data_IF_844079903363
#
_entry.id   IF_844079903363
#
_cell.length_a   1.000
_cell.length_b   1.000
_cell.length_c   1.000
_cell.angle_alpha   90.00
_cell.angle_beta   90.00
_cell.angle_gamma   90.00
#
_symmetry.space_group_name_H-M   'P 1'
#
loop_
_entity.id
_entity.type
_entity.pdbx_description
1 polymer ?
#
# COMPACT_ATOMS: atom_id res chain seq x y z
N UNK A 1 42.27 69.34 1.54
CA UNK A 1 41.79 68.39 0.85
C UNK A 1 41.39 67.20 1.85
N UNK A 2 40.37 67.35 2.47
CA UNK A 2 40.17 66.73 4.00
C UNK A 2 38.72 65.96 3.60
N UNK A 3 37.59 66.35 2.90
CA UNK A 3 35.93 65.44 2.70
C UNK A 3 36.61 63.73 2.23
N UNK A 4 37.63 63.13 1.17
CA UNK A 4 37.75 62.33 0.87
C UNK A 4 38.54 61.39 1.92
N UNK A 5 39.47 61.99 2.62
CA UNK A 5 39.94 61.07 4.08
C UNK A 5 38.69 61.06 5.00
N UNK A 6 37.51 62.13 5.26
CA UNK A 6 36.81 61.36 6.09
C UNK A 6 35.79 60.41 5.21
N UNK A 7 35.23 60.64 4.44
CA UNK A 7 34.37 59.29 3.98
C UNK A 7 34.78 58.39 3.77
N UNK A 8 36.52 58.41 3.20
CA UNK A 8 37.26 57.06 3.48
C UNK A 8 36.83 56.40 5.15
N UNK A 9 37.11 56.94 5.77
CA UNK A 9 37.09 56.35 7.47
C UNK A 9 35.65 56.52 7.88
N UNK A 10 35.03 57.14 7.31
CA UNK A 10 33.29 56.35 7.69
C UNK A 10 33.11 55.15 6.85
N UNK A 11 33.60 55.16 5.54
CA UNK A 11 33.46 53.71 5.21
C UNK A 11 33.96 52.54 5.55
N UNK A 12 35.31 52.82 6.20
CA UNK A 12 35.86 52.04 6.77
C UNK A 12 34.77 51.13 8.36
N UNK A 13 34.70 52.65 8.61
CA UNK A 13 33.86 52.07 9.91
C UNK A 13 32.56 51.20 9.98
N UNK A 14 31.85 51.30 8.68
CA UNK A 14 30.48 50.88 8.76
C UNK A 14 31.15 49.70 7.98
N UNK A 15 31.47 49.37 7.64
CA UNK A 15 32.42 48.04 6.80
C UNK A 15 32.72 47.25 8.11
N UNK A 16 33.51 47.84 8.86
CA UNK A 16 34.21 47.17 10.10
C UNK A 16 32.80 46.66 10.84
N UNK A 17 32.13 47.63 11.41
CA UNK A 17 30.35 47.52 11.81
C UNK A 17 29.73 46.18 10.90
N UNK A 18 29.63 46.38 9.90
CA UNK A 18 28.92 45.60 9.57
C UNK A 18 29.78 43.75 9.06
N UNK A 19 30.81 43.91 9.28
CA UNK A 19 31.77 42.52 9.36
C UNK A 19 31.51 42.17 10.51
N UNK A 20 31.33 43.01 11.85
CA UNK A 20 31.67 42.19 13.47
C UNK A 20 29.67 42.15 13.14
N UNK A 21 28.70 42.67 12.93
CA UNK A 21 27.44 42.16 12.85
C UNK A 21 26.98 40.62 12.26
N UNK A 22 28.09 40.65 10.80
CA UNK A 22 27.67 39.19 10.23
C UNK A 22 28.64 38.17 10.97
N UNK A 23 29.69 38.52 11.90
CA UNK A 23 30.19 37.48 12.45
C UNK A 23 29.46 37.03 13.27
N UNK A 24 29.25 37.99 14.28
CA UNK A 24 28.10 37.52 15.29
C UNK A 24 26.75 36.45 14.88
N UNK A 25 26.34 37.46 13.43
CA UNK A 25 24.93 36.68 13.39
C UNK A 25 25.51 35.17 12.48
N UNK A 26 26.57 35.01 12.42
CA UNK A 26 27.46 33.58 12.19
C UNK A 26 27.69 32.66 12.85
N UNK A 27 27.97 33.24 13.98
CA UNK A 27 28.81 32.82 15.27
C UNK A 27 26.87 32.41 16.33
N UNK A 28 25.99 33.17 15.97
CA UNK A 28 24.78 33.27 17.00
C UNK A 28 23.64 31.30 16.34
N UNK A 29 24.07 32.14 14.52
CA UNK A 29 23.71 30.71 13.32
C UNK A 29 24.29 29.47 14.08
N UNK A 30 25.55 29.42 14.14
CA UNK A 30 26.15 28.51 14.35
C UNK A 30 25.95 27.56 15.57
N UNK A 31 25.71 28.71 16.64
CA UNK A 31 25.45 28.37 17.93
C UNK A 31 23.80 27.68 18.05
N UNK A 32 22.85 27.86 17.05
CA UNK A 32 21.91 27.54 17.27
C UNK A 32 21.77 26.24 16.63
N UNK A 33 21.94 26.17 15.20
CA UNK A 33 22.12 25.07 14.35
C UNK A 33 23.17 24.01 14.85
N UNK A 34 24.36 24.01 15.62
CA UNK A 34 24.99 22.90 15.91
C UNK A 34 24.21 21.98 16.51
N UNK A 35 23.40 22.31 16.88
CA UNK A 35 22.77 21.16 18.51
C UNK A 35 23.61 20.82 19.03
N UNK A 36 24.41 22.14 19.94
CA UNK A 36 25.33 21.68 20.49
C UNK A 36 25.09 21.42 21.69
N UNK A 37 24.71 20.54 22.38
CA UNK A 37 23.98 19.90 23.47
C UNK A 37 25.13 19.90 24.35
N UNK A 38 25.47 21.37 25.22
CA UNK A 38 26.40 21.81 26.25
C UNK A 38 26.53 20.99 27.58
N UNK A 39 26.16 19.63 27.45
CA UNK A 39 25.84 18.82 28.31
C UNK A 39 27.02 18.04 28.14
N UNK A 40 27.52 17.42 29.33
CA UNK A 40 28.79 16.29 29.52
C UNK A 40 27.93 15.25 28.81
N UNK A 41 28.23 14.51 28.00
CA UNK A 41 28.19 13.20 27.08
C UNK A 41 28.90 12.23 26.74
N UNK A 42 28.39 11.07 27.73
CA UNK A 42 29.18 9.40 27.40
C UNK A 42 29.28 9.16 25.69
N UNK A 43 29.93 9.09 25.20
CA UNK A 43 30.02 8.67 23.55
C UNK A 43 30.20 6.99 23.91
N UNK A 44 29.25 5.84 22.95
CA UNK A 44 29.15 4.76 23.12
C UNK A 44 28.93 3.99 21.67
N UNK A 45 29.51 2.96 21.02
CA UNK A 45 29.38 2.40 19.93
C UNK A 45 28.56 0.82 19.72
N UNK A 46 27.74 1.16 18.81
CA UNK A 46 26.68 -0.66 18.78
C UNK A 46 26.77 -0.69 17.13
N UNK A 47 27.39 -2.27 17.28
CA UNK A 47 27.55 -3.24 16.27
C UNK A 47 26.13 -3.91 15.54
N UNK A 48 26.16 -3.48 14.62
CA UNK A 48 24.53 -4.12 13.76
C UNK A 48 24.95 -4.83 12.78
N UNK A 49 24.38 -6.07 12.36
CA UNK A 49 23.91 -6.70 11.03
C UNK A 49 23.56 -5.70 9.79
N UNK A 50 23.27 -4.91 10.38
CA UNK A 50 22.33 -3.77 8.76
C UNK A 50 22.01 -2.32 10.15
N UNK A 51 22.27 -1.46 9.18
CA UNK A 51 22.16 -0.03 9.61
C UNK A 51 21.61 0.68 8.52
N UNK A 52 20.62 0.28 7.44
CA UNK A 52 19.82 0.87 6.32
C UNK A 52 19.26 2.08 7.00
N UNK A 53 19.45 3.08 6.30
CA UNK A 53 18.41 4.39 6.52
C UNK A 53 18.73 5.17 7.84
N UNK A 54 20.05 4.50 8.22
CA UNK A 54 20.41 5.25 9.26
C UNK A 54 21.38 5.84 9.16
N UNK A 55 21.29 7.33 10.13
CA UNK A 55 22.08 8.92 9.51
C UNK A 55 23.14 9.54 10.65
N UNK A 56 24.04 10.22 10.23
CA UNK A 56 24.52 10.80 11.70
C UNK A 56 23.35 12.20 11.85
N UNK A 57 23.62 12.79 13.18
CA UNK A 57 22.36 13.29 13.55
C UNK A 57 21.05 13.03 14.10
N UNK A 58 20.93 11.41 13.41
CA UNK A 58 19.58 10.89 14.02
C UNK A 58 19.57 11.05 15.81
N UNK A 59 18.48 10.75 15.44
CA UNK A 59 18.33 10.98 17.56
C UNK A 59 18.29 9.26 18.19
N UNK A 60 19.44 9.68 19.10
CA UNK A 60 19.06 8.54 20.25
C UNK A 60 17.75 9.13 21.48
N UNK A 61 17.36 7.27 21.62
CA UNK A 61 16.34 7.72 22.59
C UNK A 61 15.80 6.61 23.42
N UNK A 62 15.45 7.11 24.66
CA UNK A 62 14.96 6.09 25.96
C UNK A 62 13.74 6.10 25.85
N UNK A 63 12.77 5.39 25.76
CA UNK A 63 11.48 5.05 26.41
C UNK A 63 11.08 6.40 25.32
N UNK A 64 11.03 6.68 23.90
CA UNK A 64 10.72 7.57 23.22
C UNK A 64 11.47 8.84 23.68
N UNK A 65 12.02 9.16 24.89
CA UNK A 65 12.84 10.49 25.00
C UNK A 65 14.08 10.59 24.53
N UNK A 66 14.68 11.91 24.21
CA UNK A 66 15.32 11.84 23.12
C UNK A 66 16.50 12.44 24.47
N UNK A 67 17.70 11.52 24.37
CA UNK A 67 18.81 11.38 25.60
C UNK A 67 19.93 11.54 24.50
N UNK A 68 19.90 11.92 23.50
CA UNK A 68 21.48 12.13 22.57
C UNK A 68 21.21 11.52 21.05
N UNK A 69 22.47 11.68 20.99
CA UNK A 69 22.31 11.97 19.00
C UNK A 69 23.61 11.11 18.39
N UNK A 70 22.85 10.16 17.28
CA UNK A 70 24.18 9.49 16.24
C UNK A 70 25.02 10.14 15.61
N UNK A 71 26.53 9.88 16.10
CA UNK A 71 27.35 10.97 15.48
C UNK A 71 27.81 10.01 14.54
N UNK A 72 28.42 9.01 13.99
CA UNK A 72 28.98 8.00 12.86
C UNK A 72 28.23 7.09 12.68
N UNK A 73 28.23 6.95 11.56
CA UNK A 73 27.60 4.93 11.03
C UNK A 73 28.98 4.56 9.87
N UNK A 74 29.79 3.60 9.90
CA UNK A 74 30.43 2.96 9.60
C UNK A 74 30.31 1.46 9.14
N UNK A 75 31.20 1.15 8.63
CA UNK A 75 31.68 -0.52 8.73
C UNK A 75 32.91 -0.86 9.63
N UNK A 76 32.89 -2.21 10.49
CA UNK A 76 33.61 -2.52 10.76
C UNK A 76 34.48 -3.44 9.74
N UNK A 77 35.76 -4.25 9.82
CA UNK A 77 36.54 -4.76 8.61
C UNK A 77 35.45 -6.08 8.93
N UNK A 78 34.53 -6.77 9.52
CA UNK A 78 33.57 -7.98 8.87
C UNK A 78 32.56 -7.53 8.44
N UNK A 79 32.25 -6.36 7.78
CA UNK A 79 31.34 -5.63 7.10
C UNK A 79 29.91 -5.16 7.66
N UNK A 80 29.94 -5.43 9.18
CA UNK A 80 29.40 -5.10 10.06
C UNK A 80 29.23 -4.04 10.11
N UNK A 81 27.78 -3.13 10.22
CA UNK A 81 27.43 -1.87 10.77
C UNK A 81 27.64 -1.32 11.99
N UNK A 82 28.73 -0.13 11.95
CA UNK A 82 28.87 0.11 13.62
C UNK A 82 28.27 1.83 13.31
N UNK A 83 27.62 1.96 14.85
CA UNK A 83 26.80 3.19 15.31
C UNK A 83 27.59 3.59 16.22
N UNK A 84 27.98 5.01 15.64
CA UNK A 84 28.85 5.80 16.95
C UNK A 84 27.74 6.71 17.76
N UNK A 85 27.50 7.03 18.58
CA UNK A 85 26.42 7.46 19.84
C UNK A 85 26.86 8.32 20.75
N UNK A 86 26.19 9.36 21.24
CA UNK A 86 26.63 10.06 21.90
C UNK A 86 25.00 9.96 23.15
N UNK A 87 25.24 9.96 24.31
CA UNK A 87 24.18 9.76 25.66
C UNK A 87 24.67 10.83 26.68
N UNK A 88 23.45 11.75 26.70
CA UNK A 88 23.42 12.45 27.82
C UNK A 88 23.86 11.88 29.21
N UNK A 89 25.45 12.69 30.03
CA UNK A 89 25.80 11.55 31.65
C UNK A 89 24.42 11.44 32.21
N UNK A 90 23.39 12.28 32.55
CA UNK A 90 22.03 11.96 33.41
C UNK A 90 21.67 10.79 33.24
N UNK A 91 21.87 10.19 32.07
CA UNK A 91 21.73 8.72 31.46
C UNK A 91 22.39 8.05 31.34
N UNK A 92 22.87 7.04 32.94
CA UNK A 92 23.95 5.92 32.82
C UNK A 92 23.47 4.36 32.00
N UNK A 93 23.97 3.84 31.29
CA UNK A 93 23.14 2.86 30.44
C UNK A 93 24.14 1.41 31.02
N UNK A 94 22.94 0.59 31.48
CA UNK A 94 23.01 -0.35 32.30
C UNK A 94 24.01 -1.35 31.01
N UNK A 95 24.77 -2.48 31.44
CA UNK A 95 25.74 -3.31 30.90
C UNK A 95 24.56 -4.11 29.88
N UNK A 96 23.35 -4.35 30.29
CA UNK A 96 22.21 -5.16 29.71
C UNK A 96 21.47 -4.81 28.55
N UNK A 97 21.90 -3.00 28.08
CA UNK A 97 21.38 -2.51 27.63
C UNK A 97 21.42 -3.06 26.05
N UNK A 98 20.18 -2.97 25.44
CA UNK A 98 20.32 -3.16 23.98
C UNK A 98 20.09 -1.94 23.74
N UNK A 99 20.26 -1.71 22.00
CA UNK A 99 20.67 -0.66 20.94
C UNK A 99 19.24 -1.14 19.34
N UNK A 100 18.59 -0.69 19.25
CA UNK A 100 17.52 -1.02 18.07
C UNK A 100 17.28 0.09 17.27
N UNK A 101 17.30 -0.21 16.13
CA UNK A 101 17.02 0.58 15.06
C UNK A 101 15.28 0.78 14.74
N UNK A 102 15.06 1.84 14.70
CA UNK A 102 13.51 2.30 14.45
C UNK A 102 13.29 3.17 13.93
N UNK A 103 12.19 3.32 13.52
CA UNK A 103 11.47 4.65 12.70
C UNK A 103 11.04 5.58 13.33
N UNK A 104 11.37 6.74 12.91
CA UNK A 104 11.36 7.82 13.32
C UNK A 104 10.02 8.37 12.88
N UNK A 105 9.69 8.15 11.40
CA UNK A 105 8.72 8.80 10.63
C UNK A 105 8.42 7.73 9.23
N UNK A 106 7.09 8.13 9.00
CA UNK A 106 6.52 7.15 7.13
C UNK A 106 7.27 7.75 6.85
N UNK A 107 8.17 8.90 6.30
CA UNK A 107 9.44 9.18 5.61
C UNK A 107 10.44 8.08 5.52
N UNK A 108 10.85 7.15 6.36
CA UNK A 108 11.71 5.97 6.63
C UNK A 108 12.90 7.00 7.18
N UNK A 109 13.01 7.45 7.98
CA UNK A 109 14.20 8.53 9.11
C UNK A 109 14.28 7.14 9.87
N UNK A 110 15.39 7.23 10.75
CA UNK A 110 15.83 6.26 11.64
C UNK A 110 16.27 6.97 12.56
N UNK A 111 15.94 6.23 13.96
CA UNK A 111 16.43 6.71 15.57
C UNK A 111 17.19 5.25 16.47
N UNK A 112 17.92 5.74 17.01
CA UNK A 112 18.66 4.96 17.97
C UNK A 112 17.51 4.69 18.83
N UNK A 113 17.04 3.68 19.24
CA UNK A 113 16.52 3.48 20.50
C UNK A 113 17.19 2.28 21.64
N UNK A 114 17.53 2.95 23.00
CA UNK A 114 17.76 2.14 23.77
C UNK A 114 17.23 1.39 24.74
N UNK A 115 16.97 0.44 25.21
CA UNK A 115 16.64 -0.23 26.09
C UNK A 115 17.33 -1.32 26.93
N UNK A 116 16.31 -1.41 28.03
CA UNK A 116 16.82 -2.10 28.85
C UNK A 116 16.56 -3.68 28.91
N UNK A 117 17.78 -4.55 28.99
CA UNK A 117 17.86 -5.97 28.29
C UNK A 117 17.70 -6.79 29.48
N UNK A 118 17.47 -8.21 29.25
CA UNK A 118 17.69 -9.39 29.98
C UNK A 118 18.97 -9.08 31.26
N UNK A 119 18.81 -9.10 32.41
CA UNK A 119 20.33 -9.33 33.40
C UNK A 119 20.52 -8.04 33.99
N UNK A 120 21.50 -8.29 34.51
CA UNK A 120 22.18 -7.20 35.59
C UNK A 120 22.06 -5.37 35.55
N UNK A 121 20.91 -5.21 36.18
CA UNK A 121 21.38 -3.73 36.35
C UNK A 121 21.79 -2.68 36.76
N UNK A 122 22.31 -3.30 37.67
CA UNK A 122 22.86 -2.57 38.86
C UNK A 122 24.89 -1.87 38.07
N UNK A 123 25.38 -2.92 37.17
CA UNK A 123 26.51 -2.48 36.89
C UNK A 123 25.93 -1.53 35.38
N UNK A 124 26.90 -0.52 35.43
CA UNK A 124 26.73 0.33 34.11
C UNK A 124 27.98 -0.03 32.97
N UNK A 125 27.92 0.88 31.77
CA UNK A 125 29.01 0.88 31.06
C UNK A 125 29.51 1.87 31.24
N UNK A 126 31.16 1.91 30.57
CA UNK A 126 31.44 2.86 30.82
C UNK A 126 31.42 3.55 29.30
N UNK A 127 32.37 4.72 29.45
CA UNK A 127 32.34 5.66 28.19
C UNK A 127 33.13 5.01 27.03
N UNK A 128 33.42 5.24 25.83
CA UNK A 128 33.64 4.49 25.30
C UNK A 128 33.45 3.02 24.60
N UNK A 129 32.03 2.31 25.44
CA UNK A 129 32.04 0.73 25.45
C UNK A 129 31.35 0.93 24.21
N UNK A 130 31.31 -0.37 23.98
CA UNK A 130 30.81 -1.46 22.23
C UNK A 130 29.49 -1.81 22.69
N UNK A 131 28.63 -2.01 22.64
CA UNK A 131 27.61 -2.85 22.72
C UNK A 131 28.02 -3.39 21.27
N UNK A 132 27.83 -4.91 21.39
CA UNK A 132 27.72 -6.28 20.84
C UNK A 132 27.09 -6.21 19.87
N UNK A 133 27.07 -7.09 18.84
CA UNK A 133 25.75 -7.06 17.65
C UNK A 133 24.71 -8.39 18.52
N UNK A 134 25.27 -9.12 19.74
CA UNK A 134 23.84 -9.83 20.00
C UNK A 134 23.14 -9.16 21.05
N UNK A 135 23.59 -8.06 21.29
CA UNK A 135 22.41 -7.07 21.91
C UNK A 135 21.90 -5.85 20.84
N UNK A 136 22.07 -6.07 19.82
CA UNK A 136 21.51 -5.12 18.51
C UNK A 136 20.54 -5.44 18.15
N UNK A 137 19.29 -5.10 17.52
CA UNK A 137 18.51 -5.14 16.62
C UNK A 137 18.36 -4.10 15.58
N UNK A 138 18.91 -4.73 14.28
CA UNK A 138 19.27 -4.26 12.92
C UNK A 138 17.75 -3.71 12.78
N UNK A 139 17.66 -2.70 11.81
CA UNK A 139 16.23 -1.86 11.45
C UNK A 139 15.54 -2.96 10.48
N UNK A 140 14.49 -3.03 10.93
CA UNK A 140 13.26 -3.98 10.28
C UNK A 140 13.01 -3.29 8.58
N UNK A 141 13.72 -4.38 7.84
CA UNK A 141 13.64 -4.50 6.19
C UNK A 141 12.11 -4.42 5.95
N UNK A 142 11.64 -3.32 5.59
CA UNK A 142 10.57 -3.50 5.00
C UNK A 142 9.94 -3.89 3.79
N UNK A 143 11.37 -3.96 2.89
CA UNK A 143 11.27 -4.62 1.63
C UNK A 143 11.16 -5.97 1.69
N UNK A 144 12.05 -6.86 2.54
CA UNK A 144 11.55 -8.28 2.94
C UNK A 144 10.04 -8.47 3.58
N UNK A 145 9.57 -7.42 4.09
CA UNK A 145 7.99 -7.62 4.75
C UNK A 145 7.21 -7.69 2.95
N UNK A 146 7.36 -6.38 2.59
CA UNK A 146 6.05 -6.03 1.54
C UNK A 146 6.58 -7.08 0.10
N UNK A 147 7.75 -7.09 -0.01
CA UNK A 147 8.23 -8.66 -0.65
C UNK A 147 7.32 -9.79 -0.17
N UNK A 148 6.80 -10.03 0.48
CA UNK A 148 6.12 -11.11 0.99
C UNK A 148 4.14 -10.42 0.74
N UNK A 149 3.97 -9.24 1.20
CA UNK A 149 2.87 -9.09 0.50
C UNK A 149 2.52 -8.44 -0.58
N UNK A 150 3.45 -8.43 -1.74
CA UNK A 150 3.30 -8.12 -2.81
C UNK A 150 2.28 -8.68 -3.85
N UNK A 151 2.01 -10.36 -3.52
CA UNK A 151 1.14 -11.26 -4.30
C UNK A 151 -0.56 -10.34 -3.67
N UNK A 152 -0.84 -9.81 -2.42
CA UNK A 152 -1.97 -9.62 -2.19
C UNK A 152 -2.23 -8.19 -2.33
N UNK A 153 -1.19 -7.34 -2.74
CA UNK A 153 -1.27 -6.15 -2.54
C UNK A 153 -1.78 -5.57 -4.17
N UNK A 154 -1.56 -6.61 -4.97
CA UNK A 154 -2.17 -6.58 -6.41
C UNK A 154 -3.94 -6.70 -6.48
N UNK A 155 -4.46 -6.41 -5.39
CA UNK A 155 -5.93 -7.11 -5.16
C UNK A 155 -6.48 -5.34 -4.38
N UNK A 156 -5.61 -4.91 -3.62
CA UNK A 156 -6.32 -4.21 -2.61
C UNK A 156 -5.51 -2.59 -2.99
N UNK A 157 -6.39 -1.88 -2.39
CA UNK A 157 -6.62 -0.06 -2.15
C UNK A 157 -5.74 0.36 -1.47
N UNK A 158 -5.17 1.56 -2.07
CA UNK A 158 -4.00 2.54 -1.01
C UNK A 158 -4.44 2.45 0.42
N UNK A 159 -5.45 2.99 0.93
CA UNK A 159 -6.14 2.73 2.08
C UNK A 159 -6.40 1.70 2.96
N UNK A 160 -6.43 1.10 2.02
CA UNK A 160 -6.59 -0.83 3.21
C UNK A 160 -5.33 -1.23 3.67
N UNK A 161 -4.26 -0.99 2.66
CA UNK A 161 -2.89 -1.22 2.87
C UNK A 161 -2.28 -0.78 3.91
N UNK A 162 -2.17 0.98 4.40
CA UNK A 162 -2.13 1.90 5.22
C UNK A 162 -2.97 1.46 6.88
N UNK A 163 -3.84 1.19 6.89
CA UNK A 163 -4.67 0.46 7.64
C UNK A 163 -3.85 -0.36 8.16
N UNK A 164 -3.63 -1.92 7.39
CA UNK A 164 -3.54 -3.27 7.97
C UNK A 164 -1.90 -2.81 8.43
N UNK A 165 -0.83 -2.07 7.71
CA UNK A 165 -0.01 -1.97 7.96
C UNK A 165 0.33 -1.54 9.62
N UNK A 166 -0.80 -0.26 9.46
CA UNK A 166 -0.67 0.44 10.79
C UNK A 166 -1.27 -0.62 11.73
N UNK A 167 -1.94 -1.53 12.15
CA UNK A 167 -2.50 -2.22 13.02
C UNK A 167 -1.22 -3.66 13.23
N UNK A 168 -1.13 -3.95 12.49
CA UNK A 168 0.45 -4.93 12.41
C UNK A 168 1.21 -3.93 13.39
N UNK A 169 2.22 -3.29 12.93
CA UNK A 169 3.08 -2.34 13.53
C UNK A 169 2.51 -2.14 15.16
N UNK A 170 1.35 -1.95 15.28
CA UNK A 170 1.18 -2.04 16.79
C UNK A 170 1.05 -3.05 17.65
N UNK A 171 0.55 -3.99 17.09
CA UNK A 171 0.47 -5.52 17.99
C UNK A 171 2.20 -6.12 18.05
N UNK A 172 2.90 -5.56 16.79
CA UNK A 172 4.34 -6.17 17.00
C UNK A 172 5.29 -5.22 18.26
N UNK A 173 4.23 -4.20 18.51
CA UNK A 173 4.97 -2.97 19.39
C UNK A 173 4.42 -3.22 20.66
N UNK A 174 3.84 -4.20 21.34
CA UNK A 174 2.68 -4.65 22.04
C UNK A 174 1.98 -4.28 22.84
N UNK A 175 1.25 -3.14 22.13
CA UNK A 175 -0.32 -1.98 22.08
C UNK A 175 -0.77 -3.21 21.84
N UNK A 176 -1.70 -3.63 23.16
CA UNK A 176 -2.10 -4.65 22.97
C UNK A 176 -3.72 -4.34 22.82
N UNK A 177 -4.06 -3.12 22.54
CA UNK A 177 -5.29 -3.08 21.50
C UNK A 177 -5.31 -2.91 20.24
N UNK A 178 -4.59 -2.84 19.64
CA UNK A 178 -4.08 -3.15 18.72
C UNK A 178 -5.10 -4.79 17.77
N UNK A 179 -4.61 -5.48 18.88
CA UNK A 179 -5.03 -6.68 18.53
C UNK A 179 -6.66 -6.90 18.83
N UNK A 180 -7.02 -6.30 19.29
CA UNK A 180 -8.42 -5.83 19.88
C UNK A 180 -9.11 -5.16 18.62
N UNK A 181 -8.61 -4.25 17.71
CA UNK A 181 -8.79 -3.37 16.38
C UNK A 181 -8.70 -4.69 15.41
N UNK A 182 -8.04 -5.63 15.41
CA UNK A 182 -7.59 -6.39 14.09
C UNK A 182 -8.80 -7.55 14.43
N UNK A 183 -9.42 -8.12 15.55
CA UNK A 183 -10.37 -9.18 15.89
C UNK A 183 -11.33 -8.27 15.98
N UNK A 184 -11.82 -6.45 15.97
CA UNK A 184 -12.98 -6.31 15.75
C UNK A 184 -13.29 -6.15 14.05
N UNK A 185 -12.16 -5.98 13.86
CA UNK A 185 -12.25 -5.83 12.24
C UNK A 185 -12.50 -7.07 11.55
N UNK A 186 -11.98 -8.51 12.10
CA UNK A 186 -12.17 -9.46 11.47
C UNK A 186 -13.37 -10.15 12.11
N UNK A 187 -13.57 -9.95 13.16
CA UNK A 187 -15.51 -9.74 13.40
C UNK A 187 -16.09 -9.03 12.98
N UNK A 188 -15.64 -8.00 12.55
CA UNK A 188 -17.03 -7.06 11.68
C UNK A 188 -17.50 -8.17 9.96
N UNK A 189 -16.39 -8.26 9.59
CA UNK A 189 -15.94 -9.33 8.42
C UNK A 189 -16.67 -10.49 8.65
N UNK A 190 -16.56 -11.37 9.90
CA UNK A 190 -17.57 -12.75 9.98
C UNK A 190 -18.70 -12.28 10.52
N UNK A 191 -18.98 -11.13 11.35
CA UNK A 191 -20.89 -10.56 10.75
C UNK A 191 -21.17 -10.42 9.91
N UNK A 192 -20.56 -9.68 8.88
CA UNK A 192 -20.88 -9.17 7.55
C UNK A 192 -21.48 -10.91 6.95
N UNK A 193 -20.41 -12.12 7.23
CA UNK A 193 -20.75 -13.36 6.89
C UNK A 193 -21.63 -14.04 7.41
N UNK A 194 -21.90 -13.57 8.90
CA UNK A 194 -22.38 -14.10 9.29
C UNK A 194 -24.46 -13.67 9.46
N UNK A 195 -24.44 -12.31 9.01
CA UNK A 195 -25.76 -11.74 8.39
C UNK A 195 -26.88 -12.53 7.38
N UNK A 196 -25.94 -13.73 7.31
CA UNK A 196 -26.83 -15.07 6.20
C UNK A 196 -27.73 -15.30 6.85
N UNK A 197 -27.82 -15.26 8.80
CA UNK A 197 -29.14 -16.26 9.26
C UNK A 197 -30.11 -15.16 9.15
N UNK A 198 -29.78 -13.64 9.03
CA UNK A 198 -31.23 -12.76 8.46
C UNK A 198 -31.56 -13.04 7.66
N UNK A 199 -30.78 -12.87 6.30
CA UNK A 199 -31.33 -13.05 5.24
C UNK A 199 -32.05 -14.94 4.83
N UNK A 200 -31.62 -15.59 5.84
CA UNK A 200 -32.57 -16.74 5.86
C UNK A 200 -33.63 -16.39 6.65
N UNK A 201 -33.75 -15.87 7.72
CA UNK A 201 -34.81 -15.39 8.36
C UNK A 201 -35.57 -14.84 7.40
N UNK A 202 -35.59 -13.61 7.11
CA UNK A 202 -36.03 -13.05 6.15
C UNK A 202 -36.77 -13.71 4.48
N UNK A 203 -36.01 -14.61 4.20
CA UNK A 203 -36.23 -15.82 3.09
C UNK A 203 -37.81 -16.17 3.89
N UNK A 204 -37.73 -16.96 4.93
CA UNK A 204 -38.34 -17.77 5.47
C UNK A 204 -39.40 -16.89 6.29
N UNK A 205 -39.56 -15.71 7.04
CA UNK A 205 -40.63 -14.87 6.80
C UNK A 205 -40.91 -14.76 5.47
N UNK A 206 -40.55 -14.22 4.50
CA UNK A 206 -41.69 -13.92 3.34
C UNK A 206 -42.11 -15.14 2.13
N UNK A 207 -41.41 -16.17 3.10
CA UNK A 207 -41.77 -17.73 2.28
C UNK A 207 -43.28 -17.47 3.70
N UNK A 208 -43.43 -17.18 4.75
CA UNK A 208 -44.57 -17.52 5.87
C UNK A 208 -45.71 -16.29 5.10
N UNK A 209 -45.59 -15.18 4.43
CA UNK A 209 -46.36 -14.36 4.19
C UNK A 209 -46.87 -14.69 2.99
N UNK A 210 -45.73 -15.12 2.03
CA UNK A 210 -46.55 -15.45 0.87
C UNK A 210 -47.58 -16.97 0.88
N UNK A 211 -46.59 -17.67 1.93
CA UNK A 211 -48.56 -18.73 2.30
C UNK A 211 -49.47 -18.45 2.83
N UNK A 212 -49.43 -17.25 3.91
CA UNK A 212 -50.55 -16.61 4.54
C UNK A 212 -51.34 -15.92 3.67
N UNK A 213 -50.89 -15.32 2.73
CA UNK A 213 -51.29 -14.37 1.46
C UNK A 213 -52.00 -15.76 0.29
N UNK A 214 -51.57 -16.92 0.45
CA UNK A 214 -51.85 -17.94 0.03
C UNK A 214 -53.49 -18.67 0.65
N UNK A 215 -53.27 -18.53 1.92
CA UNK A 215 -54.56 -19.02 2.95
C UNK A 215 -55.42 -18.20 3.10
N UNK A 216 -54.91 -17.02 2.88
CA UNK A 216 -56.30 -15.87 2.86
C UNK A 216 -56.67 -15.74 1.50
N UNK A 217 -56.51 -16.59 0.57
CA UNK A 217 -57.25 -16.80 -0.62
C UNK A 217 -58.08 -17.70 -0.88
N UNK A 218 -58.59 -18.36 0.48
CA UNK A 218 -59.51 -19.24 0.80
C UNK A 218 -60.81 -18.46 0.25
N UNK A 219 -61.04 -17.17 0.17
CA UNK A 219 -62.74 -16.82 0.02
C UNK A 219 -62.33 -16.68 -1.30
N UNK A 220 -61.44 -16.78 -2.44
CA UNK A 220 -61.37 -16.95 -3.94
C UNK A 220 -61.63 -18.24 -4.22
N UNK A 221 -61.01 -19.27 -3.20
CA UNK A 221 -61.37 -20.83 -3.62
C UNK A 221 -62.64 -20.93 -3.50
N UNK A 222 -63.73 -20.73 -2.59
CA UNK A 222 -65.03 -21.26 -3.01
C UNK A 222 -66.09 -20.72 -4.36
N UNK A 223 -65.35 -19.47 -4.56
CA UNK A 223 -66.21 -18.53 -5.84
C UNK A 223 -65.43 -19.43 -6.83
N UNK A 224 -64.24 -19.94 -6.68
CA UNK A 224 -64.13 -20.74 -8.35
C UNK A 224 -64.73 -22.17 -8.38
N UNK A 225 -64.54 -22.33 -7.80
CA UNK A 225 -65.47 -24.00 -6.57
C UNK A 225 -66.90 -23.68 -7.54
N UNK A 226 -67.15 -22.67 -6.68
CA UNK A 226 -68.85 -22.59 -7.51
C UNK A 226 -68.75 -22.71 -9.47
N UNK A 227 -68.30 -21.63 -9.38
CA UNK A 227 -68.00 -21.59 -11.04
C UNK A 227 -67.11 -22.79 -11.76
N UNK A 228 -66.49 -23.35 -11.55
CA UNK A 228 -66.19 -24.74 -11.81
C UNK A 228 -67.08 -25.56 -11.74
N UNK A 229 -68.28 -25.78 -10.90
CA UNK A 229 -69.35 -26.51 -10.85
C UNK A 229 -69.92 -26.22 -11.59
N UNK A 230 -70.48 -24.97 -12.02
CA UNK A 230 -71.41 -24.37 -12.94
C UNK A 230 -70.87 -24.67 -14.22
N UNK A 231 -69.94 -24.49 -14.79
CA UNK A 231 -69.15 -25.13 -16.22
C UNK A 231 -68.98 -26.35 -16.40
N UNK A 232 -68.76 -27.30 -15.30
CA UNK A 232 -69.11 -28.89 -14.91
C UNK A 232 -70.26 -28.92 -15.15
N UNK A 233 -71.34 -28.57 -14.99
CA UNK A 233 -72.77 -29.07 -15.14
C UNK A 233 -72.99 -28.52 -16.21
N UNK A 234 -72.71 -27.68 -17.15
CA UNK A 234 -73.25 -26.98 -18.15
C UNK A 234 -72.14 -27.70 -19.19
N UNK A 235 -70.95 -28.00 -19.35
CA UNK A 235 -70.17 -28.78 -19.89
C UNK A 235 -70.75 -30.39 -20.46
N UNK A 236 -71.32 -31.18 -19.27
CA UNK A 236 -71.63 -32.19 -19.58
C UNK A 236 -72.99 -32.30 -19.97
N UNK A 237 -73.79 -31.00 -20.25
CA UNK A 237 -74.99 -30.89 -21.32
C UNK A 237 -74.77 -30.83 -22.57
N UNK A 238 -73.73 -30.92 -23.04
CA UNK A 238 -72.62 -30.78 -24.19
C UNK A 238 -71.73 -31.97 -24.61
N UNK A 239 -72.13 -33.33 -24.33
CA UNK A 239 -71.19 -34.49 -23.99
C UNK A 239 -71.89 -35.13 -25.40
N UNK A 240 -71.73 -34.49 -26.54
CA UNK A 240 -72.11 -35.14 -28.11
C UNK A 240 -70.69 -35.49 -28.98
N UNK A 241 -69.60 -34.71 -28.97
CA UNK A 241 -69.01 -34.43 -30.21
C UNK A 241 -67.66 -34.26 -29.76
N UNK A 242 -66.94 -34.98 -28.44
CA UNK A 242 -65.51 -34.82 -28.10
C UNK A 242 -65.10 -36.33 -28.32
N UNK A 243 -64.74 -36.77 -29.43
CA UNK A 243 -64.06 -38.21 -29.43
C UNK A 243 -62.51 -38.24 -30.36
N UNK A 244 -62.09 -36.93 -30.12
CA UNK A 244 -60.84 -36.68 -31.26
C UNK A 244 -59.78 -35.81 -30.44
N UNK A 245 -59.06 -35.83 -29.26
CA UNK A 245 -58.40 -34.93 -28.20
C UNK A 245 -57.07 -36.30 -27.93
N UNK A 246 -56.77 -37.17 -28.25
CA UNK A 246 -55.77 -38.14 -28.66
C UNK A 246 -54.75 -37.84 -29.46
N UNK A 247 -54.06 -36.17 -29.10
CA UNK A 247 -52.96 -35.73 -29.79
C UNK A 247 -52.26 -34.69 -29.54
N UNK A 248 -51.47 -34.82 -28.49
CA UNK A 248 -49.87 -33.80 -28.65
C UNK A 248 -49.20 -34.52 -27.17
N UNK A 249 -48.66 -35.48 -27.54
CA UNK A 249 -47.59 -35.45 -26.50
C UNK A 249 -46.04 -35.52 -27.13
N UNK A 250 -45.97 -35.07 -28.81
CA UNK A 250 -44.74 -34.52 -29.16
C UNK A 250 -43.56 -33.70 -29.45
N UNK A 251 -44.14 -32.63 -28.25
CA UNK A 251 -43.18 -31.39 -28.55
C UNK A 251 -42.11 -30.81 -27.19
N UNK A 252 -41.81 -31.97 -26.38
CA UNK A 252 -41.05 -31.89 -25.13
C UNK A 252 -39.68 -32.68 -25.54
N UNK A 253 -39.95 -33.39 -26.59
CA UNK A 253 -38.32 -34.26 -26.85
C UNK A 253 -37.55 -33.61 -27.66
N UNK A 254 -38.29 -32.78 -28.54
CA UNK A 254 -37.21 -32.01 -29.85
C UNK A 254 -36.69 -30.52 -29.03
N UNK A 255 -36.96 -30.09 -28.16
CA UNK A 255 -36.27 -28.75 -27.55
C UNK A 255 -35.21 -28.96 -26.88
N UNK A 256 -35.27 -30.45 -26.38
CA UNK A 256 -33.59 -30.82 -25.79
C UNK A 256 -32.58 -30.83 -26.67
N UNK A 257 -32.67 -31.62 -27.86
CA UNK A 257 -31.89 -32.33 -28.58
C UNK A 257 -31.17 -30.11 -29.46
N UNK A 258 -31.87 -29.61 -29.46
CA UNK A 258 -31.73 -28.40 -30.63
C UNK A 258 -30.99 -27.50 -29.16
N UNK A 259 -31.09 -27.62 -28.37
CA UNK A 259 -30.02 -26.68 -27.26
C UNK A 259 -28.77 -27.44 -27.55
N UNK A 260 -28.55 -28.46 -27.49
CA UNK A 260 -27.18 -29.48 -27.26
C UNK A 260 -26.83 -29.39 -29.12
N UNK A 261 -27.21 -29.32 -29.81
CA UNK A 261 -26.56 -28.99 -30.98
C UNK A 261 -26.53 -27.17 -31.36
N UNK A 262 -26.99 -26.56 -30.55
CA UNK A 262 -26.56 -24.97 -30.57
C UNK A 262 -25.36 -24.33 -30.03
N UNK A 263 -25.44 -25.47 -28.83
CA UNK A 263 -24.60 -24.57 -27.71
C UNK A 263 -22.94 -25.21 -27.68
N UNK A 264 -22.78 -26.78 -28.62
CA UNK A 264 -21.30 -27.71 -29.39
C UNK A 264 -20.46 -26.80 -29.81
N UNK A 265 -20.73 -25.94 -30.97
CA UNK A 265 -19.99 -25.06 -31.51
C UNK A 265 -19.15 -24.12 -30.97
N UNK A 266 -19.47 -23.55 -29.99
CA UNK A 266 -19.29 -21.85 -29.12
C UNK A 266 -18.37 -22.47 -28.41
N UNK A 267 -18.58 -23.88 -27.35
CA UNK A 267 -17.67 -24.60 -26.44
C UNK A 267 -16.48 -25.32 -27.38
N UNK A 268 -16.22 -25.45 -28.64
CA UNK A 268 -15.03 -25.55 -29.14
C UNK A 268 -14.65 -24.01 -29.46
N UNK A 269 -15.47 -23.49 -30.34
CA UNK A 269 -14.86 -22.03 -30.19
C UNK A 269 -13.60 -21.45 -29.21
N UNK A 270 -14.37 -21.58 -28.14
CA UNK A 270 -13.53 -21.19 -26.91
C UNK A 270 -12.30 -21.74 -26.65
N UNK A 271 -12.03 -23.03 -26.80
CA UNK A 271 -11.16 -23.95 -26.63
C UNK A 271 -10.10 -23.87 -27.58
N UNK A 272 -10.17 -23.44 -29.04
CA UNK A 272 -9.41 -23.27 -29.77
C UNK A 272 -8.76 -21.79 -29.51
N UNK A 273 -10.05 -20.58 -29.18
CA UNK A 273 -9.00 -19.21 -29.26
C UNK A 273 -8.36 -19.21 -27.82
N UNK A 274 -8.35 -20.62 -26.76
CA UNK A 274 -7.57 -20.30 -25.64
C UNK A 274 -6.20 -20.65 -26.28
N UNK A 275 -6.23 -21.63 -26.74
CA UNK A 275 -4.64 -21.87 -27.17
C UNK A 275 -3.79 -21.12 -28.07
N UNK A 276 -4.91 -20.12 -28.34
CA UNK A 276 -3.84 -19.19 -29.45
C UNK A 276 -3.81 -17.93 -28.79
N UNK A 277 -4.31 -17.49 -27.59
CA UNK A 277 -3.70 -16.91 -27.00
C UNK A 277 -2.45 -17.28 -26.12
N UNK A 278 -2.60 -18.56 -25.46
CA UNK A 278 -0.86 -19.37 -24.56
C UNK A 278 0.15 -19.23 -25.59
N UNK A 279 -0.23 -19.13 -27.27
CA UNK A 279 0.47 -19.42 -28.02
C UNK A 279 1.23 -17.86 -28.19
N UNK A 280 0.71 -17.05 -28.66
CA UNK A 280 0.92 -15.71 -28.32
C UNK A 280 1.77 -15.12 -27.07
N UNK A 281 1.16 -15.86 -26.12
CA UNK A 281 2.06 -15.57 -25.13
C UNK A 281 3.40 -16.10 -24.90
N UNK A 282 3.87 -17.27 -25.27
CA UNK A 282 4.20 -18.36 -25.00
C UNK A 282 5.48 -17.32 -26.63
N UNK A 283 4.79 -16.83 -27.56
CA UNK A 283 5.54 -15.96 -28.60
C UNK A 283 6.44 -14.70 -27.97
N UNK A 284 5.57 -14.41 -27.39
CA UNK A 284 6.18 -12.74 -26.15
C UNK A 284 7.14 -13.25 -25.52
N UNK A 285 7.52 -14.15 -24.75
CA UNK A 285 8.37 -14.67 -23.96
C UNK A 285 9.67 -14.37 -23.92
N UNK A 286 10.54 -14.17 -25.27
CA UNK A 286 11.53 -13.48 -25.95
C UNK A 286 11.81 -12.21 -25.63
N UNK A 287 10.49 -11.33 -26.08
CA UNK A 287 10.21 -9.99 -25.41
C UNK A 287 10.39 -9.12 -23.60
N UNK A 288 9.71 -10.31 -23.51
CA UNK A 288 9.28 -10.11 -21.80
C UNK A 288 11.13 -10.08 -20.81
N UNK A 289 11.25 -11.40 -21.33
CA UNK A 289 12.97 -11.89 -20.86
C UNK A 289 13.99 -10.78 -21.42
N UNK A 290 13.46 -10.58 -22.28
CA UNK A 290 14.52 -9.30 -22.61
C UNK A 290 14.89 -7.64 -21.77
N UNK A 291 13.17 -7.82 -22.01
CA UNK A 291 12.59 -6.23 -21.49
C UNK A 291 12.87 -6.46 -19.89
N UNK A 292 13.08 -7.81 -19.36
CA UNK A 292 13.00 -7.50 -17.92
C UNK A 292 14.44 -7.68 -17.62
N UNK A 293 15.64 -8.45 -18.18
CA UNK A 293 16.85 -8.39 -18.07
C UNK A 293 17.42 -7.09 -18.30
N UNK A 294 16.88 -5.92 -19.39
CA UNK A 294 17.33 -4.67 -19.73
C UNK A 294 16.88 -3.67 -18.37
N UNK A 295 15.83 -3.93 -17.94
CA UNK A 295 15.22 -2.70 -17.17
C UNK A 295 15.59 -2.10 -16.00
N UNK A 296 16.63 -3.09 -15.36
CA UNK A 296 17.30 -2.60 -14.13
C UNK A 296 18.66 -1.40 -14.19
N UNK A 297 19.19 -1.83 -15.77
CA UNK A 297 19.87 -1.34 -16.16
C UNK A 297 19.83 0.06 -17.00
N UNK A 298 18.49 0.05 -17.55
CA UNK A 298 17.75 0.97 -18.28
C UNK A 298 17.35 2.01 -17.26
N UNK A 299 16.37 1.49 -16.00
CA UNK A 299 16.64 2.39 -15.01
C UNK A 299 17.42 3.36 -14.01
N UNK A 300 18.56 2.48 -14.07
CA UNK A 300 19.42 2.99 -13.59
C UNK A 300 19.88 3.97 -14.41
N UNK A 301 20.08 4.21 -15.71
CA UNK A 301 20.42 4.91 -16.82
C UNK A 301 19.36 6.60 -16.31
N UNK A 302 18.16 6.27 -16.44
CA UNK A 302 17.05 6.90 -16.51
C UNK A 302 16.94 7.71 -14.91
N UNK A 303 17.76 6.90 -13.92
CA UNK A 303 17.83 7.35 -12.89
C UNK A 303 19.47 8.58 -12.25
N UNK A 304 19.94 8.02 -12.73
CA UNK A 304 21.53 8.62 -13.26
C UNK A 304 21.22 9.85 -14.07
N UNK A 305 20.21 10.21 -14.83
CA UNK A 305 19.48 11.34 -15.38
C UNK A 305 18.90 12.37 -14.67
N UNK A 306 18.23 11.71 -13.75
CA UNK A 306 17.72 12.15 -12.77
C UNK A 306 18.49 12.94 -11.06
N UNK A 307 19.48 12.01 -10.95
CA UNK A 307 20.37 12.24 -10.03
C UNK A 307 21.46 13.64 -10.05
N UNK A 308 21.62 14.13 -11.07
CA UNK A 308 22.77 15.41 -11.50
C UNK A 308 21.69 16.84 -11.62
N UNK A 309 20.41 16.60 -10.53
CA UNK A 309 19.60 17.62 -10.22
C UNK A 309 18.43 17.99 -10.73
N UNK A 310 18.02 18.83 -10.41
CA UNK A 310 15.96 18.94 -11.12
C UNK A 310 16.35 19.92 -12.43
N UNK A 311 17.15 19.41 -13.36
CA UNK A 311 17.51 20.53 -14.73
C UNK A 311 16.31 19.94 -15.69
N UNK A 312 16.39 18.34 -15.82
CA UNK A 312 15.34 17.21 -16.60
C UNK A 312 13.96 17.67 -16.45
N UNK A 313 13.02 18.73 -16.77
CA UNK A 313 11.32 18.58 -16.42
C UNK A 313 10.77 17.84 -17.85
N UNK A 314 11.02 16.12 -17.33
CA UNK A 314 10.13 15.25 -18.34
C UNK A 314 8.82 14.98 -18.11
N UNK A 315 8.08 16.12 -18.73
CA UNK A 315 6.29 16.20 -18.88
C UNK A 315 5.60 14.89 -19.63
N UNK A 316 5.07 13.87 -19.65
CA UNK A 316 4.51 13.18 -20.49
C UNK A 316 2.88 13.46 -20.66
N UNK A 317 2.93 14.43 -22.00
CA UNK A 317 1.60 14.96 -22.63
C UNK A 317 0.86 13.89 -23.02
N UNK A 318 1.27 12.68 -23.93
CA UNK A 318 -0.17 11.63 -24.17
C UNK A 318 0.90 10.30 -24.09
N UNK A 319 0.23 9.35 -23.16
CA UNK A 319 0.90 8.10 -23.39
C UNK A 319 -0.83 7.23 -24.31
N UNK A 320 0.09 6.60 -25.77
CA UNK A 320 -1.05 5.23 -26.46
C UNK A 320 -0.47 4.18 -26.07
N UNK A 321 -1.34 3.26 -25.59
CA UNK A 321 -0.49 1.35 -25.51
C UNK A 321 -1.43 1.11 -26.55
N UNK A 322 -0.87 0.70 -28.01
CA UNK A 322 -1.40 -0.06 -28.71
C UNK A 322 -1.10 -1.48 -28.61
N UNK A 323 -2.12 -2.33 -28.36
CA UNK A 323 -2.73 -3.28 -28.20
C UNK A 323 -3.12 -4.23 -29.22
N UNK A 324 -2.24 -5.21 -29.69
CA UNK A 324 -2.88 -6.10 -30.44
C UNK A 324 -4.46 -7.05 -30.34
N UNK A 325 -5.36 -6.82 -30.52
CA UNK A 325 -6.64 -7.75 -30.31
C UNK A 325 -6.72 -8.61 -31.78
N UNK A 326 -7.77 -9.77 -31.51
CA UNK A 326 -7.94 -10.91 -32.53
C UNK A 326 -8.77 -10.05 -33.83
N UNK A 327 -8.51 -10.47 -34.59
CA UNK A 327 -8.83 -9.99 -36.09
C UNK A 327 -8.35 -9.06 -36.79
N UNK A 328 -6.88 -8.79 -36.59
CA UNK A 328 -5.76 -7.86 -36.86
C UNK A 328 -6.22 -6.06 -36.47
N UNK A 329 -7.02 -5.89 -36.00
CA UNK A 329 -7.47 -4.65 -34.83
C UNK A 329 -6.48 -4.39 -34.20
N UNK A 330 -6.03 -2.96 -33.81
CA UNK A 330 -5.34 -2.57 -32.91
C UNK A 330 -5.95 -1.82 -31.94
N UNK A 331 -6.27 -2.20 -30.96
CA UNK A 331 -7.17 -1.20 -29.67
C UNK A 331 -5.86 -0.53 -29.61
N UNK A 332 -6.01 1.09 -29.21
CA UNK A 332 -5.12 2.35 -28.99
C UNK A 332 -5.89 2.44 -28.04
N UNK A 333 -5.20 2.41 -26.54
CA UNK A 333 -6.02 2.61 -25.17
C UNK A 333 -4.89 4.20 -24.45
N UNK A 334 -5.20 5.17 -24.58
CA UNK A 334 -4.69 6.36 -23.93
C UNK A 334 -4.87 6.77 -22.38
N UNK A 335 -3.74 6.52 -22.03
CA UNK A 335 -3.95 6.46 -20.32
C UNK A 335 -3.65 7.95 -19.91
N UNK A 336 -3.45 8.79 -20.68
CA UNK A 336 -3.24 10.06 -20.20
C UNK A 336 -3.48 11.33 -21.17
N UNK A 337 -4.18 11.97 -21.51
CA UNK A 337 -4.38 13.12 -22.32
C UNK A 337 -4.87 14.01 -21.62
N UNK A 338 -4.20 14.72 -20.60
CA UNK A 338 -4.33 15.76 -20.18
C UNK A 338 -4.30 17.26 -20.61
N UNK A 339 -3.94 17.29 -21.74
CA UNK A 339 -4.35 18.83 -22.30
C UNK A 339 -4.80 18.42 -23.72
N UNK A 340 -6.00 19.12 -24.11
CA UNK A 340 -6.24 19.66 -25.77
C UNK A 340 -5.64 20.38 -26.49
N UNK A 341 -5.35 20.50 -27.95
CA UNK A 341 -4.23 21.15 -28.83
C UNK A 341 -4.24 22.16 -28.61
N UNK A 342 -4.19 22.88 -27.11
CA UNK A 342 -3.52 24.28 -27.16
C UNK A 342 -2.75 24.38 -25.64
N UNK A 343 -1.18 24.51 -25.41
CA UNK A 343 -0.74 25.74 -25.98
C UNK A 343 0.76 25.63 -25.08
N UNK A 344 1.37 26.85 -25.87
CA UNK A 344 2.95 27.19 -24.38
C UNK A 344 2.65 28.39 -24.14
N UNK A 345 3.10 29.25 -23.19
CA UNK A 345 5.08 28.97 -22.88
C UNK A 345 5.16 28.73 -21.28
N UNK A 346 5.59 28.49 -20.97
CA UNK A 346 5.44 27.59 -19.34
C UNK A 346 5.50 25.99 -19.64
N UNK A 347 6.27 25.28 -20.65
CA UNK A 347 6.51 24.04 -20.17
C UNK A 347 5.17 22.84 -20.38
N UNK A 348 4.00 23.45 -20.21
CA UNK A 348 2.70 22.93 -20.78
C UNK A 348 2.64 22.18 -22.00
N UNK A 349 2.21 20.92 -22.28
CA UNK A 349 2.03 20.19 -24.06
C UNK A 349 1.17 20.67 -24.38
N UNK A 350 1.53 20.55 -25.44
CA UNK A 350 0.63 21.19 -27.29
C UNK A 350 0.68 20.05 -27.80
N UNK A 351 -0.46 19.95 -28.69
CA UNK A 351 -0.57 19.28 -29.95
C UNK A 351 -0.23 19.02 -31.05
N UNK A 352 0.59 18.46 -31.79
CA UNK A 352 0.58 17.76 -32.90
C UNK A 352 0.16 16.51 -33.50
#
# INVERSE_FOLDING_TARGET
>A
MDNRARAFRAILIKLGAFTVVMILVFVALVVVFSRYRSGASNEFSAVFTSASAMKSGSKVKIAGVEVGAVGDVGLNRANEAVITFSVDEQYPLPKSVRALIRYENLTGDRYLELQQGAGDTSTFLGGGAQIPVTQTEPALDLDKLVGGFKPLFRTLNADEVNALTSSLIAVFQGQGGALNTLLSNTASFTDALADRDQLIGDVIDNLNTTLATLDGDRAGLDTSVDLLQQLVTGLAEQKGTIGNALTQTSRVTNGLSDLLSTTRPTLQSMVTNTGRVSEELLAAEPFVRNLLTRLPEDYKTLSNLGSYGAWLQIYFCRLRLLLPAPGGQTIIYTSNNVMGDTTRAGGRCDGS
#
